data_IF_450269815930
#
_entry.id   IF_450269815930
#
_cell.length_a   1.000
_cell.length_b   1.000
_cell.length_c   1.000
_cell.angle_alpha   90.00
_cell.angle_beta   90.00
_cell.angle_gamma   90.00
#
_symmetry.space_group_name_H-M   'P 1'
#
loop_
_entity.id
_entity.type
_entity.pdbx_description
1 polymer ?
#
# COMPACT_ATOMS: atom_id res chain seq x y z
N UNK A 1 3.71 -5.42 -10.87
CA UNK A 1 5.48 -5.74 -11.22
C UNK A 1 5.83 -6.72 -12.26
N UNK A 2 6.14 -7.88 -11.61
CA UNK A 2 6.74 -8.73 -12.20
C UNK A 2 6.35 -9.17 -13.62
N UNK A 3 4.77 -8.99 -13.67
CA UNK A 3 4.36 -9.44 -15.18
C UNK A 3 5.09 -8.14 -16.26
N UNK A 4 5.10 -7.30 -15.80
CA UNK A 4 5.76 -6.15 -16.82
C UNK A 4 6.72 -5.66 -17.32
N UNK A 5 7.81 -6.25 -16.13
CA UNK A 5 9.57 -6.59 -16.11
C UNK A 5 10.02 -7.81 -16.96
N UNK A 6 9.01 -8.59 -16.89
CA UNK A 6 9.28 -10.10 -17.87
C UNK A 6 11.09 -10.44 -17.25
N UNK A 7 11.67 -10.09 -16.27
CA UNK A 7 12.52 -10.33 -16.26
C UNK A 7 13.86 -9.27 -16.58
N UNK A 8 13.70 -8.12 -16.98
CA UNK A 8 14.49 -7.37 -17.33
C UNK A 8 14.00 -5.60 -16.24
N UNK A 9 15.04 -5.71 -15.43
CA UNK A 9 14.73 -4.56 -14.24
C UNK A 9 15.96 -3.38 -14.81
N UNK A 10 16.88 -3.57 -15.96
CA UNK A 10 17.86 -2.33 -16.13
C UNK A 10 17.36 -1.01 -16.73
N UNK A 11 16.25 -0.94 -17.25
CA UNK A 11 15.34 0.34 -17.31
C UNK A 11 14.11 1.00 -17.41
N UNK A 12 14.17 0.25 -15.94
CA UNK A 12 13.13 0.79 -15.20
C UNK A 12 13.55 2.46 -14.59
N UNK A 13 12.77 3.28 -15.00
CA UNK A 13 12.14 4.58 -14.88
C UNK A 13 12.10 4.81 -13.34
N UNK A 14 10.74 4.04 -13.15
CA UNK A 14 9.76 3.99 -11.74
C UNK A 14 8.47 2.58 -11.95
N UNK A 15 8.82 2.62 -11.06
CA UNK A 15 7.47 1.74 -10.16
C UNK A 15 6.39 2.71 -9.67
N UNK A 16 5.25 2.25 -10.27
CA UNK A 16 3.60 3.01 -9.36
C UNK A 16 3.47 1.63 -8.58
N UNK A 17 2.45 2.15 -7.52
CA UNK A 17 2.46 1.06 -6.56
C UNK A 17 0.99 1.47 -6.07
N UNK A 18 0.06 1.04 -6.83
CA UNK A 18 -1.24 1.88 -6.42
C UNK A 18 -1.84 1.56 -5.21
N UNK A 19 -2.37 2.12 -4.47
CA UNK A 19 -2.91 2.08 -3.16
C UNK A 19 -4.63 2.11 -3.60
N UNK A 20 -5.43 1.90 -2.94
CA UNK A 20 -7.03 1.79 -2.50
C UNK A 20 -7.49 3.08 -1.58
N UNK A 21 -6.01 3.45 -0.79
CA UNK A 21 -6.00 4.62 0.12
C UNK A 21 -6.91 4.06 1.84
N UNK A 22 -7.98 2.92 2.06
CA UNK A 22 -8.37 2.56 2.86
C UNK A 22 -10.15 3.32 3.27
N UNK A 23 -10.16 2.59 4.26
CA UNK A 23 -11.40 3.22 4.68
C UNK A 23 -11.57 4.91 5.32
N UNK A 24 -10.35 5.41 5.68
CA UNK A 24 -10.15 6.37 5.94
C UNK A 24 -9.21 7.43 5.40
N UNK A 25 -8.90 7.30 3.99
CA UNK A 25 -8.59 8.25 3.04
C UNK A 25 -9.46 9.60 3.00
N UNK A 26 -10.57 9.81 2.96
CA UNK A 26 -11.08 11.13 3.26
C UNK A 26 -11.47 11.50 4.21
N UNK A 27 -10.97 11.35 5.77
CA UNK A 27 -11.42 11.52 7.05
C UNK A 27 -10.20 12.74 7.20
N UNK A 28 -11.12 13.88 7.74
CA UNK A 28 -10.36 14.59 8.52
C UNK A 28 -9.29 14.43 9.69
N UNK A 29 -8.17 14.92 10.21
CA UNK A 29 -7.42 14.42 11.33
C UNK A 29 -8.14 14.33 12.87
N UNK A 30 -9.59 15.04 12.69
CA UNK A 30 -10.32 14.77 13.81
C UNK A 30 -11.05 14.00 14.07
N UNK A 31 -11.35 13.18 12.77
CA UNK A 31 -11.88 12.14 12.57
C UNK A 31 -10.90 10.71 12.51
N UNK A 32 -9.61 11.03 12.54
CA UNK A 32 -8.96 9.92 12.32
C UNK A 32 -8.16 10.19 14.10
N UNK A 33 -8.63 10.79 15.01
CA UNK A 33 -8.37 10.73 16.13
C UNK A 33 -9.03 9.85 17.13
N UNK A 34 -10.55 9.62 16.63
CA UNK A 34 -11.93 8.81 17.12
C UNK A 34 -12.15 7.83 16.15
N UNK A 35 -11.05 6.98 15.24
CA UNK A 35 -11.77 5.75 14.69
C UNK A 35 -11.34 4.01 15.28
N UNK A 36 -12.28 3.46 15.14
CA UNK A 36 -12.43 2.59 15.72
C UNK A 36 -11.47 1.07 14.75
N UNK A 37 -11.72 0.11 15.38
CA UNK A 37 -11.08 -1.30 15.14
C UNK A 37 -11.99 -1.80 14.20
N UNK A 38 -13.43 -1.78 14.27
CA UNK A 38 -14.15 -1.83 13.61
C UNK A 38 -14.37 -1.61 12.06
N UNK A 39 -14.34 -0.02 12.30
CA UNK A 39 -14.33 0.80 11.24
C UNK A 39 -13.11 0.27 10.17
N UNK A 40 -11.75 -0.28 11.12
CA UNK A 40 -10.59 -0.38 10.11
C UNK A 40 -10.99 -1.61 9.53
N UNK A 41 -11.27 -2.35 10.10
CA UNK A 41 -11.75 -3.96 9.71
C UNK A 41 -13.09 -4.57 8.30
N UNK A 42 -13.66 -2.76 8.28
CA UNK A 42 -14.52 -2.58 7.67
C UNK A 42 -14.43 -1.68 5.84
N UNK A 43 -13.63 -2.99 5.30
CA UNK A 43 -12.61 -2.28 4.05
C UNK A 43 -13.80 -2.67 2.67
N UNK A 44 -13.75 -1.72 2.04
CA UNK A 44 -15.33 -2.02 0.84
C UNK A 44 -14.93 -2.67 -0.24
N UNK A 45 -14.17 -3.58 -0.48
CA UNK A 45 -13.80 -4.07 -1.85
C UNK A 45 -13.31 -5.16 -1.38
N UNK A 46 -12.24 -5.55 -0.15
CA UNK A 46 -11.86 -7.10 0.09
C UNK A 46 -12.16 -7.55 1.37
N UNK A 47 -12.32 -8.76 1.94
CA UNK A 47 -12.55 -9.69 2.41
C UNK A 47 -11.11 -10.40 3.70
N UNK A 48 -10.52 -10.01 4.04
CA UNK A 48 -9.20 -9.71 4.60
C UNK A 48 -8.70 -10.08 6.27
N UNK A 49 -7.49 -11.12 6.80
CA UNK A 49 -7.12 -11.05 7.77
C UNK A 49 -7.42 -9.69 8.74
N UNK A 50 -7.42 -9.98 9.62
CA UNK A 50 -7.42 -8.33 10.83
C UNK A 50 -6.56 -7.61 10.80
N UNK A 51 -5.27 -8.21 10.66
CA UNK A 51 -3.74 -7.48 10.60
C UNK A 51 -3.63 -6.56 9.11
N UNK A 52 -3.77 -7.40 8.25
CA UNK A 52 -3.65 -6.40 6.88
C UNK A 52 -4.93 -5.48 6.79
N UNK A 53 -5.79 -5.79 7.27
CA UNK A 53 -7.13 -4.73 7.11
C UNK A 53 -6.67 -3.57 7.69
N UNK A 54 -6.08 -3.75 9.67
CA UNK A 54 -5.74 -2.52 9.81
C UNK A 54 -4.65 -1.86 9.35
N UNK A 55 -3.13 -2.39 9.10
CA UNK A 55 -2.67 -2.40 8.18
C UNK A 55 -2.81 -1.16 7.03
N UNK A 56 -3.99 -1.77 6.17
CA UNK A 56 -4.58 -1.28 5.04
C UNK A 56 -5.31 -0.15 5.70
N UNK A 57 -5.48 0.29 6.43
CA UNK A 57 -6.53 1.70 7.09
C UNK A 57 -5.81 2.62 7.42
N UNK A 58 -4.36 1.97 7.87
CA UNK A 58 -3.30 3.48 8.07
C UNK A 58 -2.17 3.56 7.34
N UNK A 59 -2.02 2.94 5.66
CA UNK A 59 -1.36 3.01 4.86
C UNK A 59 0.00 2.25 5.21
N UNK A 60 0.42 2.11 6.01
CA UNK A 60 1.15 0.83 6.67
C UNK A 60 1.74 -0.37 5.78
N UNK A 61 0.43 -1.02 5.61
CA UNK A 61 0.67 -2.57 4.15
C UNK A 61 1.89 -1.81 2.69
N UNK A 62 1.21 -0.41 2.35
CA UNK A 62 1.85 0.26 1.56
C UNK A 62 3.22 0.73 1.46
N UNK A 63 3.57 1.00 3.20
CA UNK A 63 4.98 1.09 3.30
C UNK A 63 5.93 -0.45 3.20
N UNK A 64 5.07 -1.25 3.67
CA UNK A 64 5.87 -2.63 3.65
C UNK A 64 6.14 -3.54 2.03
N UNK A 65 5.03 -2.94 1.84
CA UNK A 65 5.17 -3.48 0.02
C UNK A 65 5.89 -2.41 -0.64
N UNK A 66 6.32 -1.53 -0.44
CA UNK A 66 7.68 -0.37 -1.14
C UNK A 66 8.91 -0.92 -0.54
N UNK A 67 9.59 -1.15 0.73
CA UNK A 67 10.54 -2.38 1.04
C UNK A 67 10.26 -4.07 0.32
N UNK A 68 8.98 -4.42 0.34
CA UNK A 68 8.97 -5.21 -0.50
C UNK A 68 9.51 -5.52 -2.06
N UNK A 69 8.68 -4.24 -2.58
CA UNK A 69 9.14 -4.08 -4.24
C UNK A 69 10.94 -3.86 -4.51
N UNK A 70 11.40 -3.12 -3.36
CA UNK A 70 13.01 -3.07 -3.38
C UNK A 70 13.97 -4.38 -3.13
N UNK A 71 13.44 -5.08 -2.38
CA UNK A 71 13.95 -6.32 -2.24
C UNK A 71 13.74 -7.58 -3.28
N UNK A 72 12.73 -7.24 -4.14
CA UNK A 72 11.99 -8.22 -4.79
C UNK A 72 12.92 -7.56 -6.45
N UNK A 73 12.69 -6.73 -6.69
CA UNK A 73 13.41 -6.19 -7.59
C UNK A 73 14.14 -5.44 -8.42
N UNK A 74 15.50 -5.45 -6.76
CA UNK A 74 16.42 -4.61 -7.03
C UNK A 74 15.88 -3.18 -7.29
N UNK A 75 15.20 -2.30 -6.93
CA UNK A 75 14.98 -0.94 -7.83
C UNK A 75 15.13 -0.11 -5.90
N UNK A 76 16.09 0.87 -6.65
CA UNK A 76 15.73 1.87 -5.41
C UNK A 76 14.78 2.54 -4.98
N UNK A 77 14.77 2.53 -3.39
CA UNK A 77 13.26 3.12 -2.89
C UNK A 77 12.85 4.73 -3.83
N UNK A 78 13.95 5.32 -3.88
CA UNK A 78 13.57 6.85 -4.37
C UNK A 78 12.70 6.48 -5.78
N UNK A 79 12.63 5.26 -6.66
CA UNK A 79 12.11 4.88 -7.72
C UNK A 79 10.95 4.25 -7.30
N UNK A 80 10.13 4.04 -6.25
CA UNK A 80 8.95 3.67 -6.14
C UNK A 80 7.73 4.96 -5.60
N UNK A 81 7.13 4.85 -6.34
CA UNK A 81 6.33 5.34 -5.87
C UNK A 81 4.60 5.12 -5.44
N UNK A 82 3.70 5.24 -4.64
CA UNK A 82 2.81 4.82 -4.13
C UNK A 82 1.90 6.09 -4.46
N UNK A 83 0.50 5.70 -5.45
CA UNK A 83 -0.31 6.62 -5.90
C UNK A 83 -1.64 5.75 -5.56
#
# INVERSE_FOLDING_TARGET
IFQVLQNDDKCVEKIILTVSGGPFLNYSSEQLRNVTVDQALSHPTWNMGRKISVDGATMMYKALEIIEAHNLFNISPDKIEAI
#
